data_IF_798233029125
#
_entry.id   IF_798233029125
#
_cell.length_a   1.000
_cell.length_b   1.000
_cell.length_c   1.000
_cell.angle_alpha   90.00
_cell.angle_beta   90.00
_cell.angle_gamma   90.00
#
_symmetry.space_group_name_H-M   'P 1'
#
loop_
_entity.id
_entity.type
_entity.pdbx_description
1 polymer ?
#
# COMPACT_ATOMS: atom_id res chain seq x y z
N UNK A 1 4.91 14.64 -10.04
CA UNK A 1 4.53 13.66 -8.82
C UNK A 1 3.28 12.73 -9.40
N UNK A 2 3.75 11.11 -8.82
CA UNK A 2 2.13 10.26 -9.64
C UNK A 2 1.17 10.27 -8.32
N UNK A 3 1.84 10.46 -7.36
CA UNK A 3 0.50 10.41 -6.06
C UNK A 3 1.46 10.94 -4.93
N UNK A 4 0.73 11.58 -4.26
CA UNK A 4 1.24 11.87 -2.92
C UNK A 4 1.21 11.04 -1.90
N UNK A 5 2.79 10.66 -1.65
CA UNK A 5 3.13 9.78 -0.31
C UNK A 5 2.08 9.28 0.80
N UNK A 6 1.73 10.73 1.34
CA UNK A 6 0.58 10.90 2.30
C UNK A 6 -0.96 10.10 1.69
N UNK A 7 -1.16 9.84 0.91
CA UNK A 7 -2.51 9.03 0.37
C UNK A 7 -2.24 8.02 0.17
N UNK A 8 -1.11 7.58 -0.55
CA UNK A 8 -0.80 6.40 -0.30
C UNK A 8 -0.67 5.53 1.43
N UNK A 9 0.21 6.05 2.22
CA UNK A 9 0.10 5.76 3.73
C UNK A 9 -1.10 5.86 4.65
N UNK A 10 -2.07 6.72 4.12
CA UNK A 10 -3.98 6.88 4.56
C UNK A 10 -4.52 5.60 3.90
N UNK A 11 -4.28 5.22 2.76
CA UNK A 11 -5.19 3.83 2.43
C UNK A 11 -4.56 3.03 2.86
N UNK A 12 -3.06 2.98 3.06
CA UNK A 12 -2.43 2.10 3.80
C UNK A 12 -2.85 1.38 5.17
N UNK A 13 -2.69 2.55 5.81
CA UNK A 13 -3.28 2.18 7.60
C UNK A 13 -4.47 2.10 7.71
N UNK A 14 -5.56 2.87 6.98
CA UNK A 14 -6.83 2.60 6.90
C UNK A 14 -7.24 2.37 5.60
N UNK A 15 -7.55 1.14 5.69
CA UNK A 15 -7.82 0.30 4.45
C UNK A 15 -9.22 0.47 4.29
N UNK A 16 -9.83 0.19 2.80
CA UNK A 16 -11.92 -0.09 3.08
C UNK A 16 -11.92 -1.10 3.66
N UNK A 17 -13.08 -1.70 4.09
CA UNK A 17 -13.82 -2.99 4.63
C UNK A 17 -13.54 -3.81 3.38
N UNK A 18 -13.70 -3.69 2.55
CA UNK A 18 -13.89 -4.32 1.33
C UNK A 18 -12.69 -3.84 0.25
N UNK A 19 -11.34 -4.79 -0.23
CA UNK A 19 -10.40 -4.26 -1.16
C UNK A 19 -10.80 -4.33 -2.30
N UNK A 20 -11.55 -3.70 -3.21
CA UNK A 20 -11.55 -3.53 -4.64
C UNK A 20 -11.12 -2.60 -5.27
N UNK A 21 -11.21 -2.42 -6.72
CA UNK A 21 -10.67 -1.40 -7.48
C UNK A 21 -11.34 -0.21 -7.19
N UNK A 22 -12.52 -0.19 -6.98
CA UNK A 22 -13.48 0.89 -6.67
C UNK A 22 -13.18 1.33 -5.54
N UNK A 23 -13.57 0.59 -4.47
CA UNK A 23 -13.11 1.25 -2.89
C UNK A 23 -12.05 2.15 -2.65
N UNK A 24 -10.52 1.52 -3.12
CA UNK A 24 -9.61 2.23 -3.47
C UNK A 24 -9.47 3.65 -4.44
N UNK A 25 -10.33 3.26 -5.33
CA UNK A 25 -10.73 4.66 -6.10
C UNK A 25 -11.34 5.62 -5.48
N UNK A 26 -12.72 5.24 -4.54
CA UNK A 26 -12.74 5.98 -4.07
C UNK A 26 -12.32 6.61 -2.67
N UNK A 27 -11.61 5.93 -1.70
CA UNK A 27 -10.80 6.64 -0.86
C UNK A 27 -9.36 7.73 -1.32
N UNK A 28 -8.91 7.07 -2.72
CA UNK A 28 -8.13 8.25 -3.54
C UNK A 28 -8.77 9.57 -4.08
N UNK A 29 -9.95 9.53 -4.58
CA UNK A 29 -10.69 10.59 -4.46
C UNK A 29 -10.84 11.46 -3.46
N UNK A 30 -11.26 10.73 -2.37
CA UNK A 30 -11.32 11.60 -1.19
C UNK A 30 -10.33 12.33 -0.42
N UNK A 31 -9.13 11.60 -0.92
CA UNK A 31 -8.33 12.48 -0.49
C UNK A 31 -7.56 13.21 -1.07
N UNK A 32 -8.30 13.78 -2.14
CA UNK A 32 -8.50 14.67 -3.30
C UNK A 32 -6.91 14.39 -4.03
N UNK A 33 -7.00 12.84 -4.89
CA UNK A 33 -5.83 12.45 -6.12
C UNK A 33 -6.91 12.82 -7.02
N UNK A 34 -6.21 13.37 -8.62
CA UNK A 34 -6.67 13.56 -9.67
C UNK A 34 -7.45 12.22 -10.45
N UNK A 35 -8.31 11.97 -10.77
CA UNK A 35 -8.72 10.64 -11.49
C UNK A 35 -7.65 10.16 -12.40
N UNK A 36 -7.18 10.99 -13.55
CA UNK A 36 -5.83 10.37 -14.16
C UNK A 36 -4.90 9.66 -12.86
N UNK A 37 -4.40 9.97 -11.92
CA UNK A 37 -3.65 9.75 -11.15
C UNK A 37 -4.53 8.43 -10.41
N UNK A 38 -5.52 8.50 -9.95
CA UNK A 38 -6.31 6.83 -9.11
C UNK A 38 -6.19 5.92 -10.80
N UNK A 39 -6.80 6.20 -11.62
CA UNK A 39 -7.10 5.30 -12.72
C UNK A 39 -5.44 4.54 -12.97
N UNK A 40 -4.57 5.31 -12.43
CA UNK A 40 -3.03 4.55 -12.76
C UNK A 40 -2.69 3.62 -11.40
N UNK A 41 -3.07 4.33 -10.38
CA UNK A 41 -2.84 3.74 -9.26
C UNK A 41 -3.79 2.75 -8.41
N UNK A 42 -4.87 2.95 -8.76
CA UNK A 42 -6.05 2.06 -7.64
C UNK A 42 -5.68 0.66 -8.10
N UNK A 43 -5.66 0.12 -9.49
CA UNK A 43 -5.64 -1.30 -9.83
C UNK A 43 -4.36 -1.79 -9.19
N UNK A 44 -3.11 -1.10 -9.05
CA UNK A 44 -1.61 -1.69 -8.35
C UNK A 44 -2.00 -1.91 -7.17
N UNK A 45 -2.30 -0.73 -6.34
CA UNK A 45 -2.39 -0.56 -5.08
C UNK A 45 -3.77 -1.93 -4.62
N UNK A 46 -4.85 -2.06 -5.23
CA UNK A 46 -5.35 -3.48 -5.00
C UNK A 46 -4.68 -4.24 -5.26
N UNK A 47 -4.24 -4.44 -5.93
CA UNK A 47 -3.19 -6.11 -6.21
C UNK A 47 -2.19 -6.10 -5.18
N UNK A 48 -1.65 -5.37 -4.87
CA UNK A 48 -0.55 -5.26 -3.50
C UNK A 48 -1.50 -5.65 -2.39
N UNK A 49 -2.34 -5.10 -1.83
CA UNK A 49 -2.79 -5.56 -0.95
C UNK A 49 -3.46 -6.58 -0.98
N UNK A 50 -4.07 -7.29 -1.94
CA UNK A 50 -4.78 -8.46 -2.30
C UNK A 50 -3.54 -9.60 -2.05
N UNK A 51 -2.16 -9.38 -2.42
CA UNK A 51 -1.34 -9.84 -2.73
C UNK A 51 0.01 -9.89 -2.32
N UNK A 52 -0.29 -9.67 -0.99
CA UNK A 52 1.33 -9.00 -0.13
C UNK A 52 2.49 -10.10 -0.32
N UNK A 53 3.55 -9.97 -0.59
CA UNK A 53 4.77 -10.45 -0.38
C UNK A 53 5.03 -10.89 1.00
N UNK A 54 5.57 -11.82 0.80
CA UNK A 54 5.92 -12.27 2.12
C UNK A 54 7.15 -11.69 2.63
N UNK A 55 7.14 -10.91 4.10
CA UNK A 55 8.63 -10.25 4.66
C UNK A 55 9.79 -11.40 4.63
N UNK A 56 10.51 -10.95 4.32
CA UNK A 56 11.88 -12.16 4.39
C UNK A 56 11.98 -12.20 5.78
N UNK A 57 12.13 -13.46 5.87
CA UNK A 57 12.77 -13.78 7.40
C UNK A 57 13.56 -13.34 8.06
N UNK A 58 13.23 -12.72 9.24
CA UNK A 58 13.87 -11.71 9.95
C UNK A 58 15.39 -12.67 10.51
N UNK A 59 16.63 -12.76 9.89
CA UNK A 59 17.61 -12.86 9.76
C UNK A 59 17.97 -12.88 11.30
N UNK A 60 18.11 -13.70 12.47
CA UNK A 60 18.66 -13.39 13.92
C UNK A 60 19.61 -13.22 13.56
N UNK A 61 20.23 -12.45 14.22
CA UNK A 61 21.80 -12.10 14.07
C UNK A 61 22.55 -12.73 15.33
N UNK A 62 23.04 -13.80 14.63
CA UNK A 62 23.50 -15.18 15.44
C UNK A 62 25.02 -14.29 15.76
N UNK A 63 24.85 -14.29 17.73
CA UNK A 63 26.06 -14.49 18.13
C UNK A 63 27.57 -13.76 17.50
N UNK A 64 27.62 -12.19 17.60
CA UNK A 64 28.75 -11.75 18.10
C UNK A 64 28.83 -11.69 19.75
N UNK A 65 29.21 -13.29 20.00
CA UNK A 65 30.00 -13.50 21.26
C UNK A 65 30.67 -15.00 21.22
N UNK A 66 31.25 -14.76 20.51
CA UNK A 66 32.98 -15.70 20.52
C UNK A 66 33.85 -14.79 20.31
N UNK A 67 34.99 -15.34 21.07
CA UNK A 67 35.50 -15.89 22.14
C UNK A 67 36.44 -14.93 22.30
#
# INVERSE_FOLDING_TARGET
>A
NLLTPDYLRRVAWRPPSDITEETVAAELSTLGARQWQIGLVAPLITGAFLNPHPLPAKETKATAASE
#
